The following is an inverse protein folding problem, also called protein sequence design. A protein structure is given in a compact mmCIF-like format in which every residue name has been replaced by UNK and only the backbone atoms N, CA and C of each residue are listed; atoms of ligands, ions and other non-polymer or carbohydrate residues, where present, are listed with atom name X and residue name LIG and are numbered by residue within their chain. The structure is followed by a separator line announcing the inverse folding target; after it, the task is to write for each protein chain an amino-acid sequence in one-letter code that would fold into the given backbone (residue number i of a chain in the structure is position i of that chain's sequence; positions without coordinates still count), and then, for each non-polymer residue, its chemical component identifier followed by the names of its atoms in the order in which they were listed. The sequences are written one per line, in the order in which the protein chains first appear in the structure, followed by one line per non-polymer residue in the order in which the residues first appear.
data_IF_497483331096
#
_entry.id   IF_497483331096
#
_cell.length_a   1.000
_cell.length_b   1.000
_cell.length_c   1.000
_cell.angle_alpha   90.00
_cell.angle_beta   90.00
_cell.angle_gamma   90.00
#
_symmetry.space_group_name_H-M   'P 1'
#
loop_
_entity.id
_entity.type
_entity.pdbx_description
1 polymer ?
#
# COMPACT_ATOMS: atom_id res chain seq x y z
N UNK A 1 22.40 4.38 9.12
CA UNK A 1 22.26 4.23 7.57
C UNK A 1 21.28 3.02 8.27
N UNK A 2 21.38 1.50 8.52
CA UNK A 2 20.47 0.86 8.57
C UNK A 2 18.42 0.98 8.63
N UNK A 3 18.47 1.71 9.52
CA UNK A 3 17.36 1.86 9.96
C UNK A 3 16.28 3.14 8.92
N UNK A 4 17.15 3.65 8.08
CA UNK A 4 16.63 4.59 6.64
C UNK A 4 16.22 3.17 5.82
N UNK A 5 16.93 2.63 5.18
CA UNK A 5 16.51 2.00 4.35
C UNK A 5 15.19 0.80 4.93
N UNK A 6 15.50 0.46 5.93
CA UNK A 6 14.04 -0.60 6.92
C UNK A 6 12.96 -0.04 6.19
N UNK A 7 13.06 1.54 6.62
CA UNK A 7 11.78 2.53 6.44
C UNK A 7 11.44 2.47 4.99
N UNK A 8 12.12 3.03 4.66
CA UNK A 8 12.27 3.35 2.93
C UNK A 8 11.84 1.81 2.18
N UNK A 9 12.40 0.55 2.60
CA UNK A 9 11.87 -0.78 2.16
C UNK A 9 10.47 -0.80 2.27
N UNK A 10 9.98 -0.79 4.19
CA UNK A 10 8.76 -0.76 4.78
C UNK A 10 8.15 -0.11 3.61
N UNK A 11 7.93 1.44 3.56
CA UNK A 11 7.19 2.35 2.39
C UNK A 11 6.70 1.92 1.43
N UNK A 12 7.92 1.32 0.27
CA UNK A 12 7.70 1.03 -0.72
C UNK A 12 7.41 -0.61 -0.99
N UNK A 13 7.37 -1.36 -0.32
CA UNK A 13 6.68 -2.72 -0.19
C UNK A 13 5.40 -2.74 0.13
N UNK A 14 5.62 -2.16 1.41
CA UNK A 14 3.91 -1.46 2.46
C UNK A 14 3.06 -1.13 1.09
N UNK A 15 3.69 0.06 0.06
CA UNK A 15 2.89 0.89 -1.05
C UNK A 15 2.30 -0.24 -1.66
N UNK A 16 3.38 -1.11 -2.38
CA UNK A 16 3.10 -1.82 -3.43
C UNK A 16 1.78 -2.91 -2.92
N UNK A 17 2.17 -3.47 -1.51
CA UNK A 17 1.27 -4.33 -1.54
C UNK A 17 -0.19 -3.93 -1.14
N UNK A 18 0.03 -2.77 -0.94
CA UNK A 18 -1.28 -1.60 -0.69
C UNK A 18 -2.36 -1.38 -1.48
N UNK A 19 -1.40 -0.92 -2.57
CA UNK A 19 -1.74 -0.70 -4.34
C UNK A 19 -2.48 -2.12 -4.88
N UNK A 20 -1.61 -2.99 -4.66
CA UNK A 20 -2.31 -4.50 -5.26
C UNK A 20 -3.58 -4.54 -4.67
N UNK A 21 -3.20 -4.62 -3.25
CA UNK A 21 -4.66 -4.99 -2.86
C UNK A 21 -5.42 -4.28 -2.85
N UNK A 22 -6.09 -2.84 -3.30
CA UNK A 22 -7.05 -2.42 -3.08
C UNK A 22 -7.51 -2.12 -4.85
N UNK A 23 -6.46 -2.14 -6.03
CA UNK A 23 -6.90 -2.45 -6.72
C UNK A 23 -7.75 -3.62 -6.97
N UNK A 24 -7.11 -4.84 -6.73
CA UNK A 24 -7.88 -6.02 -6.54
C UNK A 24 -9.61 -6.40 -6.20
N UNK A 25 -9.32 -5.50 -5.04
CA UNK A 25 -10.43 -5.12 -4.47
C UNK A 25 -11.68 -4.53 -4.64
N UNK A 26 -11.23 -3.48 -5.51
CA UNK A 26 -12.15 -2.58 -6.41
C UNK A 26 -12.22 -3.48 -7.57
N UNK A 27 -12.06 -4.51 -8.48
CA UNK A 27 -12.03 -5.41 -9.19
C UNK A 27 -13.01 -6.88 -9.39
N UNK A 28 -13.10 -7.01 -7.36
CA UNK A 28 -14.38 -7.95 -7.29
C UNK A 28 -15.47 -7.32 -6.36
N UNK A 29 -15.07 -5.98 -5.87
CA UNK A 29 -16.21 -5.74 -4.93
C UNK A 29 -16.88 -4.58 -5.63
N UNK A 30 -16.28 -3.84 -7.15
CA UNK A 30 -16.85 -2.48 -7.01
C UNK A 30 -18.10 -3.06 -8.33
N UNK A 31 -19.58 -2.54 -8.15
CA UNK A 31 -20.52 -2.17 -9.03
C UNK A 31 -20.33 -1.81 -10.47
N UNK A 32 -19.54 -0.33 -10.55
CA UNK A 32 -18.93 0.28 -11.55
C UNK A 32 -18.80 -0.58 -12.93
N UNK A 33 -19.89 -0.32 -13.63
CA UNK A 33 -19.99 -0.82 -15.23
C UNK A 33 -19.48 -0.01 -16.34
N UNK A 34 -18.90 1.10 -15.91
CA UNK A 34 -18.57 2.29 -16.78
C UNK A 34 -16.92 2.08 -16.64
N UNK A 35 -16.77 2.89 -15.94
CA UNK A 35 -15.07 3.05 -15.40
C UNK A 35 -14.39 2.45 -14.46
N UNK A 36 -14.38 1.22 -14.08
CA UNK A 36 -14.03 0.24 -12.65
C UNK A 36 -12.19 0.24 -12.66
N UNK A 37 -11.85 -0.10 -13.93
CA UNK A 37 -10.19 0.27 -14.14
C UNK A 37 -9.75 1.41 -13.53
N UNK A 38 -10.26 2.39 -14.03
CA UNK A 38 -9.77 3.90 -13.24
C UNK A 38 -10.41 3.86 -12.20
N UNK A 39 -11.25 3.68 -11.55
CA UNK A 39 -11.38 3.55 -9.84
C UNK A 39 -10.39 2.74 -9.47
N UNK A 40 -10.29 1.61 -9.79
CA UNK A 40 -9.14 0.46 -9.37
C UNK A 40 -7.95 1.31 -9.11
N UNK A 41 -7.76 1.82 -10.11
CA UNK A 41 -5.86 2.92 -10.25
C UNK A 41 -5.84 4.17 -9.28
N UNK A 42 -7.13 4.64 -9.45
CA UNK A 42 -7.26 5.42 -8.61
C UNK A 42 -7.21 5.59 -6.98
N UNK A 43 -8.13 4.17 -6.64
CA UNK A 43 -8.08 3.50 -5.48
C UNK A 43 -6.79 3.15 -4.87
N UNK A 44 -6.12 2.11 -5.62
CA UNK A 44 -4.88 1.97 -5.36
C UNK A 44 -3.80 3.00 -5.20
N UNK A 45 -3.57 4.22 -5.95
CA UNK A 45 -2.56 4.72 -5.79
C UNK A 45 -2.71 5.87 -5.16
N UNK A 46 -3.82 6.07 -4.55
CA UNK A 46 -3.88 7.40 -3.79
C UNK A 46 -4.48 6.95 -2.25
N UNK A 47 -5.40 5.92 -2.42
CA UNK A 47 -5.80 5.21 -1.30
C UNK A 47 -5.45 4.22 -0.49
N UNK A 48 -5.62 3.24 -0.93
CA UNK A 48 -5.07 2.06 -0.24
C UNK A 48 -3.39 1.74 -0.56
N UNK A 49 -2.56 2.25 -1.51
CA UNK A 49 -1.11 2.68 -1.45
C UNK A 49 -0.89 3.07 -0.68
N UNK A 50 -0.98 4.54 -0.38
CA UNK A 50 -0.59 5.20 0.50
C UNK A 50 -0.93 5.01 2.21
N UNK A 51 -1.81 4.07 2.29
CA UNK A 51 -2.65 3.36 3.45
C UNK A 51 -1.51 2.30 4.15
N UNK A 52 -1.37 1.12 2.63
CA UNK A 52 -0.33 0.42 2.78
C UNK A 52 1.23 1.00 3.42
N UNK A 53 1.67 1.86 3.11
CA UNK A 53 2.87 2.37 3.15
C UNK A 53 3.07 3.11 4.34
N UNK A 54 1.74 3.45 5.12
CA UNK A 54 2.27 3.80 6.13
C UNK A 54 2.33 2.47 7.54
N UNK A 55 1.18 1.61 7.13
CA UNK A 55 1.96 0.11 7.90
C UNK A 55 2.28 -0.08 7.23
N UNK A 56 3.46 -0.14 6.30
CA UNK A 56 4.89 -0.84 6.23
C UNK A 56 5.89 -0.02 6.75
N UNK A 57 5.67 1.34 7.07
CA UNK A 57 6.47 2.17 8.15
C UNK A 57 6.49 1.88 9.09
N UNK A 58 5.13 1.30 9.64
CA UNK A 58 4.72 1.61 10.86
C UNK A 58 5.42 0.24 11.42
N UNK A 59 5.28 -1.15 10.27
CA UNK A 59 5.88 -2.40 11.28
C UNK A 59 7.86 -2.34 10.73
N UNK A 60 8.02 -1.83 9.64
CA UNK A 60 9.47 -1.60 10.12
C UNK A 60 10.41 -0.77 11.06
N UNK A 61 9.23 0.20 11.59
CA UNK A 61 9.79 1.19 13.13
C UNK A 61 9.75 -0.37 13.82
N UNK A 62 8.45 -0.46 14.04
CA UNK A 62 8.45 -1.62 15.52
C UNK A 62 9.47 -2.38 15.33
N UNK A 63 9.71 -3.69 14.41
CA UNK A 63 11.19 -4.08 13.92
C UNK A 63 12.17 -3.56 14.37
N UNK A 64 12.35 -2.61 13.91
CA UNK A 64 13.98 -1.79 14.40
C UNK A 64 13.86 -1.35 16.07
N UNK A 65 12.78 -1.28 16.89
CA UNK A 65 12.95 -1.49 18.45
C UNK A 65 13.53 -2.73 19.16
N UNK A 66 13.28 -3.61 18.23
CA UNK A 66 13.23 -4.77 18.72
C UNK A 66 14.62 -5.88 18.64
N UNK A 67 15.62 -5.05 17.74
CA UNK A 67 16.81 -5.57 17.57
C UNK A 67 17.89 -4.32 18.29
#
# INVERSE_FOLDING_TARGET
MHWVLRVALGLAVGYALGAVAGYAGVQVFSGNMHDRDLEAAMTAAFATGPLGAALGVAVALWMGRRG
#
